data_IF_067210737039
#
_entry.id   IF_067210737039
#
_cell.length_a   1.000
_cell.length_b   1.000
_cell.length_c   1.000
_cell.angle_alpha   90.00
_cell.angle_beta   90.00
_cell.angle_gamma   90.00
#
_symmetry.space_group_name_H-M   'P 1'
#
loop_
_entity.id
_entity.type
_entity.pdbx_description
1 polymer ?
#
# COMPACT_ATOMS: atom_id res chain seq x y z
N UNK A 1 14.48 24.98 -3.54
CA UNK A 1 14.25 24.22 -4.69
C UNK A 1 14.35 22.55 -4.31
N UNK A 2 14.77 22.47 -3.27
CA UNK A 2 14.70 20.93 -2.00
C UNK A 2 13.11 20.16 -2.47
N UNK A 3 11.72 21.17 -1.38
CA UNK A 3 11.08 21.10 -1.64
C UNK A 3 10.36 20.39 -3.02
N UNK A 4 10.61 20.81 -3.84
CA UNK A 4 10.31 20.17 -5.52
C UNK A 4 10.02 19.12 -5.91
N UNK A 5 11.80 18.35 -4.93
CA UNK A 5 12.22 17.13 -5.50
C UNK A 5 11.47 16.26 -4.25
N UNK A 6 10.84 16.29 -3.30
CA UNK A 6 10.54 15.51 -2.06
C UNK A 6 8.89 15.23 -2.86
N UNK A 7 8.43 16.08 -3.00
CA UNK A 7 6.87 15.68 -3.84
C UNK A 7 6.96 14.69 -5.16
N UNK A 8 7.73 15.10 -5.93
CA UNK A 8 8.35 14.36 -7.00
C UNK A 8 9.00 12.84 -6.79
N UNK A 9 9.29 12.36 -5.79
CA UNK A 9 9.95 11.48 -6.07
C UNK A 9 8.88 10.54 -4.71
N UNK A 10 8.17 11.38 -3.80
CA UNK A 10 7.06 10.43 -3.08
C UNK A 10 5.94 10.32 -4.32
N UNK A 11 5.55 11.23 -5.39
CA UNK A 11 4.55 10.57 -6.56
C UNK A 11 5.29 9.49 -7.36
N UNK A 12 6.68 9.41 -7.80
CA UNK A 12 7.33 8.74 -8.42
C UNK A 12 6.94 6.97 -8.03
N UNK A 13 7.29 7.05 -6.21
CA UNK A 13 6.71 6.19 -5.45
C UNK A 13 5.72 5.58 -5.04
N UNK A 14 4.63 6.44 -5.30
CA UNK A 14 3.13 5.76 -4.94
C UNK A 14 3.28 4.93 -6.28
N UNK A 15 3.73 5.88 -7.88
CA UNK A 15 3.00 4.97 -9.33
C UNK A 15 3.55 4.20 -9.16
N UNK A 16 4.87 3.80 -8.87
CA UNK A 16 5.82 2.50 -9.36
C UNK A 16 4.81 1.00 -8.01
N UNK A 17 4.64 1.63 -6.94
CA UNK A 17 4.35 1.10 -5.81
C UNK A 17 2.80 0.36 -5.90
N UNK A 18 1.74 0.92 -6.47
CA UNK A 18 1.01 0.94 -6.89
C UNK A 18 0.58 0.01 -8.32
N UNK A 19 1.72 0.40 -9.47
CA UNK A 19 1.86 -0.59 -10.02
C UNK A 19 2.50 -2.02 -10.23
N UNK A 20 2.83 -1.97 -9.20
CA UNK A 20 3.92 -3.47 -8.92
C UNK A 20 2.90 -3.95 -8.07
N UNK A 21 1.91 -3.34 -7.35
CA UNK A 21 0.98 -4.15 -6.04
C UNK A 21 0.21 -4.66 -7.32
N UNK A 22 -0.60 -4.11 -8.00
CA UNK A 22 -1.39 -4.68 -9.38
C UNK A 22 -0.94 -5.81 -10.11
N UNK A 23 0.21 -5.93 -10.54
CA UNK A 23 0.74 -6.33 -11.21
C UNK A 23 1.21 -7.72 -10.26
N UNK A 24 1.52 -7.85 -9.35
CA UNK A 24 1.99 -8.60 -8.36
C UNK A 24 0.80 -9.31 -7.60
N UNK A 25 -0.90 -9.21 -7.83
CA UNK A 25 -1.88 -9.39 -6.85
C UNK A 25 -2.04 -10.95 -6.83
N UNK A 26 -0.93 -11.59 -8.29
CA UNK A 26 -1.29 -13.06 -8.62
C UNK A 26 -0.86 -13.44 -7.27
N UNK A 27 0.03 -12.72 -6.36
CA UNK A 27 1.12 -13.57 -5.04
C UNK A 27 -0.28 -13.61 -4.02
N UNK A 28 -1.21 -12.38 -3.98
CA UNK A 28 -2.29 -12.39 -2.51
C UNK A 28 -3.25 -13.73 -3.15
N UNK A 29 -3.69 -13.60 -4.59
CA UNK A 29 -4.70 -14.55 -5.21
C UNK A 29 -3.89 -16.09 -4.35
N UNK A 30 -2.75 -16.52 -4.61
CA UNK A 30 -2.71 -17.63 -4.28
C UNK A 30 -2.58 -17.66 -2.77
N UNK A 31 -2.34 -17.17 -2.36
CA UNK A 31 -2.61 -17.40 -0.70
C UNK A 31 -3.94 -17.32 -0.22
N UNK A 32 -5.20 -16.40 -0.65
CA UNK A 32 -6.28 -16.30 -1.03
C UNK A 32 -7.17 -17.81 -0.85
N UNK A 33 -6.75 -18.69 -2.26
CA UNK A 33 -7.07 -19.62 -2.14
C UNK A 33 -6.23 -20.71 -1.51
N UNK A 34 -5.41 -20.07 -0.22
CA UNK A 34 -5.21 -21.62 0.71
C UNK A 34 -5.97 -21.05 1.50
N UNK A 35 -6.78 -19.82 1.81
CA UNK A 35 -7.17 -19.02 3.26
C UNK A 35 -9.13 -19.81 3.51
N UNK A 36 -9.39 -20.04 4.08
CA UNK A 36 -10.90 -20.03 4.31
C UNK A 36 -11.69 -19.09 4.50
N UNK A 37 -10.74 -17.83 5.10
CA UNK A 37 -11.60 -16.64 5.45
C UNK A 37 -11.69 -15.72 4.23
N UNK A 38 -13.33 -16.03 3.91
CA UNK A 38 -14.00 -14.66 2.99
C UNK A 38 -13.19 -13.23 3.29
N UNK A 39 -13.06 -12.60 4.26
CA UNK A 39 -12.46 -11.71 4.69
C UNK A 39 -11.02 -11.09 4.27
N UNK A 40 -10.82 -11.98 3.90
CA UNK A 40 -9.07 -12.06 3.24
C UNK A 40 -9.50 -11.52 1.85
N UNK A 41 -10.67 -12.49 1.26
CA UNK A 41 -10.42 -11.62 -0.05
C UNK A 41 -10.73 -10.14 -0.42
N UNK A 42 -12.05 -9.63 0.59
CA UNK A 42 -12.54 -8.43 0.43
C UNK A 42 -11.20 -7.42 0.97
N UNK A 43 -10.31 -7.57 2.16
CA UNK A 43 -9.41 -6.52 2.62
C UNK A 43 -8.23 -6.57 1.56
N UNK A 44 -7.62 -7.61 0.59
CA UNK A 44 -6.75 -7.92 -0.31
C UNK A 44 -7.21 -7.40 -1.31
N UNK A 45 -8.90 -7.02 -1.66
CA UNK A 45 -9.04 -6.67 -2.96
C UNK A 45 -9.18 -4.67 -2.31
N UNK A 46 -9.51 -4.52 -1.62
CA UNK A 46 -9.69 -3.08 -0.79
C UNK A 46 -8.37 -2.24 -1.09
N UNK A 47 -7.74 -3.22 -0.15
CA UNK A 47 -5.94 -2.85 -0.19
C UNK A 47 -4.86 -2.70 -1.47
N UNK A 48 -5.55 -3.30 -2.68
CA UNK A 48 -5.25 -2.88 -4.18
C UNK A 48 -6.02 -1.97 -4.95
N UNK A 49 -7.23 -1.58 -4.36
CA UNK A 49 -8.22 -1.04 -4.86
C UNK A 49 -7.88 0.37 -4.60
N UNK A 50 -7.56 1.03 -3.33
CA UNK A 50 -7.42 2.17 -2.39
C UNK A 50 -5.46 2.29 -3.02
N UNK A 51 -4.99 1.34 -2.94
CA UNK A 51 -3.47 1.60 -3.94
C UNK A 51 -3.60 2.19 -5.06
N UNK A 52 -4.51 1.83 -5.98
CA UNK A 52 -5.09 2.67 -7.21
C UNK A 52 -5.76 3.69 -7.45
N UNK A 53 -6.28 4.21 -6.20
CA UNK A 53 -6.73 5.75 -5.90
C UNK A 53 -5.85 6.40 -5.07
N UNK A 54 -4.44 6.08 -4.52
CA UNK A 54 -3.50 6.89 -4.27
C UNK A 54 -2.58 6.94 -5.59
N UNK A 55 -2.31 6.23 -6.98
CA UNK A 55 -1.99 6.38 -8.02
C UNK A 55 -2.23 7.38 -8.54
N UNK A 56 -3.83 7.53 -8.81
CA UNK A 56 -4.92 8.29 -9.54
C UNK A 56 -4.70 9.84 -9.14
N UNK A 57 -4.90 9.58 -7.64
CA UNK A 57 -4.33 11.00 -6.45
C UNK A 57 -2.90 11.45 -6.86
N UNK A 58 -1.99 10.58 -6.43
CA UNK A 58 -0.66 11.16 -6.78
C UNK A 58 -0.52 11.32 -8.73
N UNK A 59 -1.05 11.20 -9.08
CA UNK A 59 -0.71 11.85 -10.66
C UNK A 59 -1.56 13.26 -10.92
N UNK A 60 -2.84 13.21 -10.55
CA UNK A 60 -3.21 14.71 -10.46
C UNK A 60 -2.67 16.25 -9.18
N UNK A 61 -1.89 15.25 -8.52
CA UNK A 61 -1.47 16.62 -7.59
C UNK A 61 -0.76 17.61 -8.57
N UNK A 62 -1.15 18.91 -8.54
CA UNK A 62 -0.62 19.90 -9.06
C UNK A 62 0.14 20.63 -7.67
N UNK A 63 1.07 21.57 -8.34
CA UNK A 63 2.47 22.17 -7.78
C UNK A 63 2.08 22.76 -6.57
N UNK A 64 0.75 23.25 -6.60
CA UNK A 64 0.43 24.03 -5.20
C UNK A 64 -1.20 24.03 -4.63
N UNK A 65 -1.32 22.55 -4.80
CA UNK A 65 -2.18 22.85 -3.89
C UNK A 65 -2.25 22.14 -2.97
N UNK A 66 -2.04 22.37 -1.56
CA UNK A 66 -1.83 22.07 -0.38
C UNK A 66 -2.91 20.82 -0.04
N UNK A 67 -3.92 21.00 -0.68
CA UNK A 67 -5.28 19.99 0.00
C UNK A 67 -4.64 18.67 -0.79
N UNK A 68 -4.68 18.84 -2.22
CA UNK A 68 -4.22 17.04 -2.61
C UNK A 68 -3.31 16.63 -2.48
N UNK A 69 -2.31 16.72 -1.59
CA UNK A 69 -0.96 16.21 -1.07
C UNK A 69 -1.55 15.64 0.15
N UNK A 70 -2.27 16.78 0.94
CA UNK A 70 -2.67 16.04 2.26
C UNK A 70 -3.72 14.82 1.77
N UNK A 71 -4.75 15.49 1.02
CA UNK A 71 -5.55 14.22 0.49
C UNK A 71 -5.11 12.98 0.17
N UNK A 72 -3.66 12.62 -0.79
CA UNK A 72 -3.02 11.60 -1.16
C UNK A 72 -2.20 11.04 -0.23
N UNK A 73 -1.88 11.73 0.83
CA UNK A 73 -1.24 11.71 2.12
C UNK A 73 -1.60 10.29 2.76
N UNK A 74 -2.61 10.87 3.12
CA UNK A 74 -3.79 10.11 4.09
C UNK A 74 -4.45 8.88 3.02
N UNK A 75 -4.56 9.25 1.99
CA UNK A 75 -4.82 7.87 0.89
C UNK A 75 -3.79 6.35 1.36
N UNK A 76 -2.90 7.20 1.40
CA UNK A 76 -1.51 6.32 1.71
C UNK A 76 -1.56 5.56 2.98
N UNK A 77 -1.70 6.12 3.66
CA UNK A 77 -1.62 5.76 5.36
C UNK A 77 -2.98 4.74 5.19
N UNK A 78 -4.11 4.97 4.45
CA UNK A 78 -5.67 4.26 4.72
C UNK A 78 -4.69 2.69 4.17
N UNK A 79 -4.25 2.84 2.57
CA UNK A 79 -3.92 1.38 1.89
C UNK A 79 -2.55 1.05 3.11
N UNK A 80 -1.92 1.86 3.59
CA UNK A 80 -0.86 0.83 4.72
C UNK A 80 -1.79 0.34 5.55
N UNK A 81 -2.65 1.21 5.96
CA UNK A 81 -3.49 0.29 7.31
C UNK A 81 -4.21 -0.80 6.95
N UNK A 82 -4.79 -0.81 5.42
CA UNK A 82 -5.61 -2.09 5.12
C UNK A 82 -4.35 -3.05 4.57
N UNK A 83 -3.03 -2.73 4.09
CA UNK A 83 -2.09 -3.75 4.22
C UNK A 83 -1.54 -4.43 5.47
N UNK A 84 -1.48 -3.74 6.79
CA UNK A 84 -1.10 -4.15 8.15
C UNK A 84 -2.45 -5.08 8.18
N UNK A 85 -3.35 -4.24 8.01
CA UNK A 85 -4.42 -5.71 8.69
C UNK A 85 -4.72 -6.61 7.73
N UNK A 86 -4.33 -7.29 6.71
CA UNK A 86 -4.20 -8.14 5.54
C UNK A 86 -2.87 -9.00 5.95
N UNK A 87 -1.99 -8.21 6.45
CA UNK A 87 -1.05 -8.87 7.16
C UNK A 87 -1.23 -9.55 8.38
N UNK A 88 -1.71 -9.10 9.11
CA UNK A 88 -2.28 -9.69 10.24
C UNK A 88 -3.11 -11.19 10.20
N UNK A 89 -3.96 -11.21 9.45
CA UNK A 89 -4.82 -12.31 8.65
C UNK A 89 -3.95 -13.36 8.53
N UNK A 90 -2.43 -13.06 7.54
CA UNK A 90 -2.41 -13.69 7.15
C UNK A 90 -1.29 -14.80 7.66
N UNK A 91 -1.57 -13.44 8.91
CA UNK A 91 -0.43 -14.29 10.00
C UNK A 91 -1.11 -15.44 10.83
N UNK A 92 -2.19 -14.71 10.93
CA UNK A 92 -2.73 -15.36 11.90
C UNK A 92 -3.45 -16.92 11.00
N UNK A 93 -3.94 -16.93 10.14
CA UNK A 93 -3.87 -17.77 9.25
C UNK A 93 -3.05 -19.15 9.53
N UNK A 94 -1.13 -18.49 9.42
CA UNK A 94 0.04 -19.13 9.28
C UNK A 94 0.05 -20.19 10.75
N UNK A 95 -0.86 -19.44 11.90
CA UNK A 95 -0.71 -20.21 13.06
C UNK A 95 -1.76 -20.95 13.69
N UNK A 96 -3.06 -20.94 13.02
CA UNK A 96 -4.13 -21.59 13.19
C UNK A 96 -4.27 -22.78 12.22
N UNK A 97 -3.83 -22.80 10.59
CA UNK A 97 -4.26 -23.54 10.36
C UNK A 97 -3.01 -24.73 9.75
N UNK A 98 -3.26 -25.67 10.24
CA UNK A 98 -2.06 -26.95 10.15
C UNK A 98 -2.05 -27.88 8.59
N UNK A 99 -3.11 -27.46 7.91
CA UNK A 99 -3.08 -27.69 6.19
C UNK A 99 -2.14 -26.79 5.35
N UNK A 100 -1.91 -25.71 5.73
CA UNK A 100 -1.70 -24.28 5.16
C UNK A 100 -0.21 -24.41 4.39
N UNK A 101 0.23 -24.16 3.18
CA UNK A 101 1.30 -24.15 2.64
C UNK A 101 1.68 -22.98 3.07
N UNK A 102 2.40 -22.65 4.12
CA UNK A 102 3.66 -21.45 4.86
C UNK A 102 3.89 -20.59 3.85
N UNK A 103 4.77 -21.28 3.07
CA UNK A 103 5.34 -20.61 1.73
C UNK A 103 5.15 -19.94 1.15
N UNK A 104 4.22 -20.21 0.91
CA UNK A 104 3.01 -19.19 -0.88
C UNK A 104 2.57 -18.06 0.27
N UNK A 105 1.85 -18.32 1.74
CA UNK A 105 1.52 -16.90 2.49
C UNK A 105 2.49 -16.02 3.08
N UNK A 106 4.01 -16.94 3.35
CA UNK A 106 4.76 -15.76 3.87
C UNK A 106 5.25 -15.20 2.66
N UNK A 107 5.08 -15.48 1.48
CA UNK A 107 5.90 -14.28 0.44
C UNK A 107 4.98 -13.54 0.09
N UNK A 108 3.44 -13.81 0.46
CA UNK A 108 2.60 -12.50 0.23
C UNK A 108 2.37 -11.83 1.73
N UNK A 109 2.56 -12.03 2.39
CA UNK A 109 3.19 -11.06 4.19
C UNK A 109 4.15 -10.19 3.45
N UNK A 110 5.48 -11.03 2.93
CA UNK A 110 6.43 -10.41 2.94
C UNK A 110 6.66 -8.82 1.66
N UNK A 111 5.78 -9.60 0.46
CA UNK A 111 5.31 -8.55 -0.54
C UNK A 111 4.27 -7.50 -0.09
N UNK A 112 2.96 -7.43 0.88
CA UNK A 112 2.70 -6.72 1.60
C UNK A 112 3.14 -5.80 2.37
N UNK A 113 4.06 -5.91 3.43
CA UNK A 113 5.05 -5.52 4.20
C UNK A 113 6.12 -4.22 3.20
N UNK A 114 6.46 -4.79 2.22
CA UNK A 114 7.32 -4.15 1.03
C UNK A 114 6.37 -2.97 0.62
N UNK A 115 5.00 -3.23 0.49
CA UNK A 115 4.24 -2.61 0.14
C UNK A 115 3.90 -0.98 0.18
N UNK A 116 3.44 -1.58 1.84
CA UNK A 116 3.22 -0.96 2.63
C UNK A 116 4.06 0.07 3.39
N UNK A 117 5.45 -0.06 3.42
CA UNK A 117 6.69 0.53 3.87
C UNK A 117 6.84 1.71 2.71
N UNK A 118 6.77 1.28 1.12
CA UNK A 118 6.64 1.93 0.47
C UNK A 118 5.05 3.08 0.45
N UNK A 119 4.04 2.93 0.77
CA UNK A 119 3.17 3.63 0.82
C UNK A 119 3.72 4.57 2.40
N UNK A 120 3.98 4.29 3.44
CA UNK A 120 3.72 4.83 4.69
C UNK A 120 5.40 5.96 4.10
N UNK A 121 6.56 5.34 3.35
CA UNK A 121 7.60 6.31 3.17
C UNK A 121 6.48 7.86 2.29
N UNK A 122 6.11 7.06 1.24
CA UNK A 122 5.72 7.68 0.08
C UNK A 122 4.67 9.47 1.27
N UNK A 123 4.03 9.14 2.00
CA UNK A 123 3.02 9.78 2.50
C UNK A 123 4.20 10.80 3.72
N UNK A 124 5.15 10.01 4.52
CA UNK A 124 5.47 10.78 4.94
C UNK A 124 6.09 11.86 4.17
N UNK A 125 7.12 11.87 3.10
CA UNK A 125 7.47 12.23 2.57
C UNK A 125 6.65 13.51 1.60
N UNK A 126 5.23 13.75 1.42
CA UNK A 126 4.15 13.87 1.13
C UNK A 126 4.24 15.51 2.31
N UNK A 127 3.66 15.11 3.10
CA UNK A 127 3.64 15.90 4.95
C UNK A 127 4.67 16.44 5.59
N UNK A 128 6.19 16.12 4.97
CA UNK A 128 7.98 16.57 5.23
C UNK A 128 7.84 17.82 4.05
N UNK A 129 7.48 17.64 2.86
CA UNK A 129 7.42 18.23 1.85
C UNK A 129 6.75 19.81 2.45
N UNK A 130 5.70 19.49 2.52
CA UNK A 130 4.30 20.52 3.22
C UNK A 130 4.34 21.36 4.38
N UNK A 131 5.19 20.53 5.51
CA UNK A 131 5.86 21.20 7.03
C UNK A 131 6.61 22.22 6.58
N UNK A 132 7.61 21.70 5.36
CA UNK A 132 9.33 22.49 4.82
C UNK A 132 8.48 23.93 4.12
N UNK A 133 7.31 23.95 3.40
CA UNK A 133 7.19 24.76 2.60
C UNK A 133 5.63 25.39 3.23
N UNK A 134 5.46 25.84 4.28
CA UNK A 134 5.07 26.89 5.27
C UNK A 134 5.97 27.20 5.89
#
# INVERSE_FOLDING_TARGET
MMSKQLTGIAKAMIIISSVVHLIFTNIHVKALLLLEHEMCGFVMFLFVLIGLVALFEATRIKKRETAERIFTALICFVTAGLGSYLVMIYRDAISVQRSLDVGVVYRAVVFSMAIILAYVISGLLLIADLIKNR
#
